data_IF_650625538543
#
_entry.id   IF_650625538543
#
_cell.length_a   1.000
_cell.length_b   1.000
_cell.length_c   1.000
_cell.angle_alpha   90.00
_cell.angle_beta   90.00
_cell.angle_gamma   90.00
#
_symmetry.space_group_name_H-M   'P 1'
#
loop_
_entity.id
_entity.type
_entity.pdbx_description
1 polymer ?
#
# COMPACT_ATOMS: atom_id res chain seq x y z
N UNK A 1 21.33 -14.63 6.81
CA UNK A 1 22.50 -14.40 5.85
C UNK A 1 23.85 -13.80 6.78
N UNK A 2 24.28 -15.00 6.36
CA UNK A 2 26.18 -14.45 6.86
C UNK A 2 27.00 -13.59 6.11
N UNK A 3 26.93 -13.18 5.12
CA UNK A 3 27.16 -12.65 3.70
C UNK A 3 26.70 -11.01 3.90
N UNK A 4 26.03 -10.67 4.56
CA UNK A 4 25.48 -9.38 4.77
C UNK A 4 25.93 -8.83 5.99
N UNK A 5 27.22 -7.56 6.41
CA UNK A 5 27.31 -7.04 7.74
C UNK A 5 26.20 -6.34 8.00
N UNK A 6 25.98 -5.85 9.49
CA UNK A 6 25.37 -5.00 10.05
C UNK A 6 25.25 -3.62 9.39
N UNK A 7 26.52 -2.56 9.01
CA UNK A 7 26.67 -1.47 7.83
C UNK A 7 25.85 -1.92 7.01
N UNK A 8 26.10 -2.68 6.27
CA UNK A 8 25.49 -3.03 4.98
C UNK A 8 23.61 -2.96 4.96
N UNK A 9 23.53 -3.52 5.99
CA UNK A 9 22.03 -3.48 6.24
C UNK A 9 21.09 -2.08 6.25
N UNK A 10 21.91 -1.48 7.69
CA UNK A 10 21.99 0.04 7.38
C UNK A 10 22.06 0.57 6.67
N UNK A 11 22.61 0.45 5.79
CA UNK A 11 23.07 1.36 4.34
C UNK A 11 22.22 0.99 3.72
N UNK A 12 21.88 -0.15 3.13
CA UNK A 12 20.55 -0.62 1.92
C UNK A 12 19.27 0.30 2.92
N UNK A 13 18.78 -0.29 4.05
CA UNK A 13 17.79 0.70 4.99
C UNK A 13 17.41 1.95 4.58
N UNK A 14 18.47 2.79 5.05
CA UNK A 14 18.66 4.13 4.46
C UNK A 14 18.35 4.27 3.42
N UNK A 15 18.86 4.38 2.59
CA UNK A 15 18.97 3.99 1.00
C UNK A 15 17.36 3.39 0.48
N UNK A 16 16.82 2.82 0.94
CA UNK A 16 15.37 2.04 0.20
C UNK A 16 14.20 3.04 0.98
N UNK A 17 14.58 3.53 2.68
CA UNK A 17 13.71 4.22 3.38
C UNK A 17 13.38 6.00 2.33
N UNK A 18 14.36 5.90 1.70
CA UNK A 18 14.22 7.72 0.55
C UNK A 18 12.38 6.94 -0.17
N UNK A 19 12.31 6.00 -0.32
CA UNK A 19 11.10 5.58 -1.10
C UNK A 19 9.55 5.05 -0.19
N UNK A 20 10.12 4.45 0.70
CA UNK A 20 8.85 3.91 1.78
C UNK A 20 9.22 3.52 2.65
N UNK A 21 8.89 2.92 3.94
CA UNK A 21 9.10 1.88 4.73
C UNK A 21 9.45 0.40 3.94
N UNK A 22 10.39 0.15 5.20
CA UNK A 22 11.31 -1.34 4.42
C UNK A 22 10.81 -2.09 5.75
N UNK A 23 10.65 -3.55 5.39
CA UNK A 23 10.80 -4.53 6.23
C UNK A 23 11.62 -5.26 6.08
N UNK A 24 12.50 -6.10 6.85
CA UNK A 24 13.53 -7.02 6.76
C UNK A 24 12.87 -8.00 7.24
N UNK A 25 12.89 -9.22 6.39
CA UNK A 25 12.41 -10.37 6.48
C UNK A 25 13.60 -11.76 6.82
N UNK A 26 13.84 -12.34 8.03
CA UNK A 26 14.56 -13.67 8.49
C UNK A 26 14.53 -14.89 6.97
N UNK A 27 13.64 -15.02 6.15
CA UNK A 27 13.28 -16.22 5.13
C UNK A 27 13.22 -15.91 4.10
N UNK A 28 13.78 -15.97 3.18
CA UNK A 28 13.63 -15.69 1.57
C UNK A 28 12.44 -15.90 1.04
N UNK A 29 12.18 -17.07 0.98
CA UNK A 29 11.16 -17.60 0.62
C UNK A 29 9.49 -16.90 1.11
N UNK A 30 10.16 -15.69 1.78
CA UNK A 30 8.72 -14.91 2.56
C UNK A 30 8.55 -13.54 1.08
N UNK A 31 9.77 -13.59 0.11
CA UNK A 31 9.85 -12.77 -0.41
C UNK A 31 8.79 -12.87 -1.84
N UNK A 32 8.26 -14.03 -2.36
CA UNK A 32 6.85 -14.52 -3.45
C UNK A 32 5.67 -14.06 -2.25
N UNK A 33 5.55 -14.10 -0.95
CA UNK A 33 4.39 -13.90 -0.53
C UNK A 33 4.38 -11.88 -0.31
N UNK A 34 5.55 -11.74 0.16
CA UNK A 34 5.30 -10.22 -0.56
C UNK A 34 5.50 -9.46 -1.62
N UNK A 35 5.82 -9.97 -2.93
CA UNK A 35 5.45 -9.73 -4.20
C UNK A 35 3.71 -10.02 -4.40
N UNK A 36 3.59 -11.04 -3.96
CA UNK A 36 2.07 -11.20 -4.26
C UNK A 36 1.33 -9.86 -3.35
N UNK A 37 1.64 -9.82 -2.23
CA UNK A 37 0.92 -8.73 -1.02
C UNK A 37 1.44 -6.91 -1.54
N UNK A 38 2.38 -6.70 -1.77
CA UNK A 38 2.85 -5.32 -2.04
C UNK A 38 3.56 -5.27 -3.23
N UNK A 39 3.52 -6.12 -3.99
CA UNK A 39 3.88 -5.93 -5.69
C UNK A 39 2.89 -6.01 -6.66
N UNK A 40 1.78 -6.71 -6.06
CA UNK A 40 0.44 -6.69 -6.54
C UNK A 40 -0.64 -6.17 -6.39
N UNK A 41 -0.38 -6.16 -4.96
CA UNK A 41 -1.71 -5.68 -4.04
C UNK A 41 -2.10 -4.17 -4.62
N UNK A 42 -1.13 -3.49 -4.83
CA UNK A 42 -1.94 -1.85 -5.70
C UNK A 42 -2.93 -2.14 -6.51
N UNK A 43 -2.76 -3.33 -7.38
CA UNK A 43 -3.73 -3.44 -8.39
C UNK A 43 -5.02 -3.79 -7.95
N UNK A 44 -5.17 -4.74 -6.97
CA UNK A 44 -6.53 -4.88 -6.27
C UNK A 44 -7.39 -3.36 -5.85
N UNK A 45 -6.18 -2.46 -4.80
CA UNK A 45 -6.93 -1.45 -4.89
C UNK A 45 -7.02 -0.41 -5.71
N UNK A 46 -6.55 -0.38 -7.00
CA UNK A 46 -6.91 0.19 -8.23
C UNK A 46 -8.20 0.28 -9.00
N UNK A 47 -8.25 -1.69 -9.18
CA UNK A 47 -9.65 -1.96 -9.09
C UNK A 47 -10.71 -1.49 -8.37
N UNK A 48 -10.57 -1.62 -7.34
CA UNK A 48 -11.51 -1.72 -6.47
C UNK A 48 -11.72 0.16 -6.42
N UNK A 49 -10.91 1.02 -6.46
CA UNK A 49 -11.23 2.12 -6.83
C UNK A 49 -12.06 2.85 -8.02
N UNK A 50 -11.58 1.99 -8.86
CA UNK A 50 -12.14 1.94 -10.52
C UNK A 50 -13.63 1.16 -10.47
N UNK A 51 -14.35 0.74 -9.55
CA UNK A 51 -15.11 0.37 -9.20
C UNK A 51 -15.83 1.40 -8.04
N UNK A 52 -15.84 1.45 -7.62
CA UNK A 52 -16.13 2.66 -6.54
C UNK A 52 -16.20 4.17 -7.67
N UNK A 53 -15.84 4.23 -8.32
CA UNK A 53 -15.83 5.75 -9.50
C UNK A 53 -16.83 5.34 -10.50
N UNK A 54 -17.06 3.93 -10.88
CA UNK A 54 -18.26 3.76 -11.94
C UNK A 54 -19.89 3.80 -11.33
N UNK A 55 -19.78 3.00 -9.89
CA UNK A 55 -20.61 3.15 -9.28
C UNK A 55 -21.17 4.42 -8.61
N UNK A 56 -20.13 5.41 -8.35
CA UNK A 56 -20.34 6.29 -7.73
C UNK A 56 -20.93 7.54 -9.06
N UNK A 57 -20.11 7.14 -10.50
CA UNK A 57 -21.86 8.13 -11.00
C UNK A 57 -22.40 7.34 -11.88
N UNK A 58 -22.68 6.31 -11.67
CA UNK A 58 -23.84 5.55 -11.93
C UNK A 58 -25.32 6.11 -11.09
N UNK A 59 -24.78 6.53 -9.86
CA UNK A 59 -25.77 6.89 -9.24
C UNK A 59 -25.99 8.75 -9.40
N UNK A 60 -25.35 8.99 -10.21
CA UNK A 60 -25.66 10.20 -10.74
C UNK A 60 -24.28 11.45 -9.71
N UNK A 61 -23.63 11.04 -9.33
CA UNK A 61 -21.94 11.84 -9.26
C UNK A 61 -21.71 12.14 -11.04
N UNK A 62 -20.93 13.60 -11.16
CA UNK A 62 -20.12 13.80 -11.69
C UNK A 62 -18.72 13.28 -11.38
N UNK A 63 -18.11 12.68 -12.50
CA UNK A 63 -16.70 12.62 -12.39
C UNK A 63 -16.42 12.83 -11.90
N UNK A 64 -16.10 14.40 -11.09
CA UNK A 64 -15.19 14.94 -10.43
C UNK A 64 -15.54 14.51 -8.86
N UNK A 65 -16.81 14.53 -8.33
CA UNK A 65 -17.00 14.67 -7.48
C UNK A 65 -17.27 13.32 -6.92
N UNK A 66 -17.26 11.98 -7.95
CA UNK A 66 -16.62 10.48 -7.94
C UNK A 66 -15.61 10.04 -7.39
N UNK A 67 -14.56 11.08 -7.88
CA UNK A 67 -13.19 11.14 -7.73
C UNK A 67 -12.89 11.50 -6.36
N UNK A 68 -13.08 12.97 -6.40
CA UNK A 68 -12.38 13.38 -4.89
C UNK A 68 -13.47 12.16 -4.00
N UNK A 69 -14.59 12.03 -3.59
CA UNK A 69 -15.16 11.20 -2.43
C UNK A 69 -14.53 9.62 -2.63
N UNK A 70 -14.21 8.99 -3.40
CA UNK A 70 -13.72 7.67 -3.90
C UNK A 70 -11.90 7.96 -3.31
N UNK A 71 -11.34 8.57 -3.83
CA UNK A 71 -9.76 8.68 -3.31
C UNK A 71 -9.88 9.37 -1.76
N UNK A 72 -10.18 10.02 -1.24
CA UNK A 72 -10.82 10.73 -0.07
C UNK A 72 -11.34 9.48 0.92
N UNK A 73 -11.85 9.06 0.55
CA UNK A 73 -12.34 7.60 1.32
C UNK A 73 -11.53 6.47 1.24
N UNK A 74 -10.68 5.98 0.29
CA UNK A 74 -9.30 4.74 0.38
C UNK A 74 -8.45 5.48 1.30
N UNK A 75 -7.96 7.07 1.01
CA UNK A 75 -6.91 7.35 1.46
C UNK A 75 -7.23 7.58 3.41
N UNK A 76 -8.46 7.86 3.55
CA UNK A 76 -8.67 8.34 4.93
C UNK A 76 -9.18 6.62 5.46
N UNK A 77 -9.39 5.82 5.31
CA UNK A 77 -9.63 4.61 5.61
C UNK A 77 -8.00 4.17 6.15
N UNK A 78 -7.26 4.01 5.43
CA UNK A 78 -5.75 3.46 5.42
C UNK A 78 -4.80 4.48 6.52
N UNK A 79 -5.17 5.87 6.44
CA UNK A 79 -4.89 6.62 7.61
C UNK A 79 -5.21 5.86 9.32
N UNK A 80 -6.86 5.65 9.48
CA UNK A 80 -7.14 5.93 10.12
C UNK A 80 -6.86 4.59 10.81
N UNK A 81 -6.90 3.40 10.29
CA UNK A 81 -6.12 1.85 10.63
C UNK A 81 -5.03 2.08 11.05
N UNK A 82 -3.62 3.38 10.69
CA UNK A 82 -2.18 3.66 10.40
C UNK A 82 -2.17 4.25 11.98
N UNK A 83 -3.26 5.15 12.22
CA UNK A 83 -3.03 6.24 13.19
C UNK A 83 -4.06 5.63 15.00
N UNK A 84 -4.64 4.84 14.25
CA UNK A 84 -5.68 4.08 15.56
C UNK A 84 -5.11 2.55 16.08
N UNK A 85 -4.35 2.26 14.86
CA UNK A 85 -3.92 0.64 15.53
C UNK A 85 -5.08 -0.38 15.70
N UNK A 86 -6.44 0.16 15.36
CA UNK A 86 -7.50 -1.23 15.41
C UNK A 86 -7.53 -1.95 14.31
N UNK A 87 -7.82 -2.93 14.03
CA UNK A 87 -7.83 -3.72 13.08
C UNK A 87 -9.44 -3.52 12.20
N UNK A 88 -9.40 -3.54 11.13
CA UNK A 88 -10.06 -3.67 9.99
C UNK A 88 -11.44 -3.91 10.29
#
# INVERSE_FOLDING_TARGET
NSEVSREQREITQYILGGVGSTLWLENESLLDVVTAISGSGPAYFFYLIEAMLEAGQSLGLNESQARQLTIDTAAGAAKLIEATGKDP
#
